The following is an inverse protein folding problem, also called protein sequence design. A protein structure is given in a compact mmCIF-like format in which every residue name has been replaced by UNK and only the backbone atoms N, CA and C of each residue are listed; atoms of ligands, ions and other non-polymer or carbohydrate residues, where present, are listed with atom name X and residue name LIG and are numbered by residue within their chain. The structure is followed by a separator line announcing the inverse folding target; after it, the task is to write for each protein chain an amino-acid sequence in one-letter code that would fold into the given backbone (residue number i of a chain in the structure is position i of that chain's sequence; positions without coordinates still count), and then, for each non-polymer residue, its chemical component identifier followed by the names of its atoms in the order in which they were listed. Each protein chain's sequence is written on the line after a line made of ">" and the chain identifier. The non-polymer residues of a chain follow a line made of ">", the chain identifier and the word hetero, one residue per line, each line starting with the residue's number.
data_IF_823547679144
#
_entry.id   IF_823547679144
#
_cell.length_a   1.000
_cell.length_b   1.000
_cell.length_c   1.000
_cell.angle_alpha   90.00
_cell.angle_beta   90.00
_cell.angle_gamma   90.00
#
_symmetry.space_group_name_H-M   'P 1'
#
loop_
_entity.id
_entity.type
_entity.pdbx_description
1 polymer ?
#
# COMPACT_ATOMS: atom_id res chain seq x y z
N UNK A 1 -2.15 -10.09 -15.84
CA UNK A 1 -1.71 -10.86 -15.80
C UNK A 1 -0.72 -11.09 -14.79
N UNK A 2 -0.40 -9.91 -13.87
CA UNK A 2 0.54 -9.73 -12.63
C UNK A 2 -0.01 -10.51 -11.50
N UNK A 3 -1.86 -10.16 -11.49
CA UNK A 3 -2.40 -10.74 -10.50
C UNK A 3 -2.52 -12.09 -9.94
N UNK A 4 -2.70 -12.91 -11.12
CA UNK A 4 -2.77 -14.21 -11.33
C UNK A 4 -1.60 -14.71 -10.22
N UNK A 5 -1.03 -14.47 -10.61
CA UNK A 5 1.16 -14.69 -10.07
C UNK A 5 1.32 -14.95 -8.98
N UNK A 6 0.82 -13.25 -8.08
CA UNK A 6 0.98 -12.91 -7.33
C UNK A 6 -0.38 -13.65 -5.84
N UNK A 7 -1.48 -14.17 -5.94
CA UNK A 7 -2.02 -15.01 -5.91
C UNK A 7 -1.92 -15.99 -5.70
N UNK A 8 -1.29 -16.40 -6.82
CA UNK A 8 -0.44 -18.37 -6.57
C UNK A 8 0.51 -18.32 -5.71
N UNK A 9 1.36 -17.38 -5.86
CA UNK A 9 2.73 -17.20 -4.85
C UNK A 9 2.73 -16.83 -3.20
N UNK A 10 1.00 -15.87 -3.22
CA UNK A 10 0.16 -15.86 -1.93
C UNK A 10 -0.01 -17.49 -1.14
N UNK A 11 -0.98 -18.03 -1.96
CA UNK A 11 -1.25 -19.14 -2.00
C UNK A 11 -0.17 -20.46 -1.77
N UNK A 12 1.12 -20.51 -2.61
CA UNK A 12 1.65 -21.56 -2.52
C UNK A 12 2.86 -20.98 -1.43
N UNK A 13 3.14 -19.66 -0.54
CA UNK A 13 4.00 -19.86 0.26
C UNK A 13 4.08 -19.50 1.84
N UNK A 14 2.51 -19.49 1.62
CA UNK A 14 1.65 -19.05 2.93
C UNK A 14 2.17 -17.44 3.72
N UNK A 15 3.03 -16.74 2.85
CA UNK A 15 3.50 -15.50 3.52
C UNK A 15 3.00 -14.40 2.93
N UNK A 16 3.03 -12.92 3.69
CA UNK A 16 2.66 -12.03 3.18
C UNK A 16 3.28 -11.39 1.60
N UNK A 17 2.30 -11.05 0.49
CA UNK A 17 3.09 -11.12 -0.45
C UNK A 17 4.47 -9.97 0.03
N UNK A 18 5.17 -9.89 -0.55
CA UNK A 18 6.68 -9.04 -0.66
C UNK A 18 5.90 -7.50 -0.50
N UNK A 19 6.31 -6.61 0.42
CA UNK A 19 6.05 -5.33 0.62
C UNK A 19 6.31 -4.58 -1.29
N UNK A 20 7.16 -4.77 -1.99
CA UNK A 20 7.67 -4.30 -2.69
C UNK A 20 6.68 -4.58 -3.86
N UNK A 21 6.14 -5.22 -4.02
CA UNK A 21 5.07 -5.72 -5.09
C UNK A 21 3.25 -5.17 -4.99
N UNK A 22 3.65 -4.35 -3.65
CA UNK A 22 2.57 -3.72 -3.13
C UNK A 22 2.85 -2.00 -3.65
N UNK A 23 3.67 -1.66 -3.21
CA UNK A 23 4.23 -0.44 -3.73
C UNK A 23 5.89 -0.52 -3.56
N UNK A 24 6.03 -0.34 -4.75
CA UNK A 24 7.50 0.35 -4.97
C UNK A 24 8.40 1.43 -3.97
N UNK A 25 9.45 1.52 -3.24
CA UNK A 25 10.14 2.14 -2.63
C UNK A 25 9.98 3.83 -2.93
N UNK A 26 10.26 3.66 -4.22
CA UNK A 26 10.32 5.04 -5.17
C UNK A 26 8.66 5.73 -4.54
N UNK A 27 7.65 5.25 -4.71
CA UNK A 27 6.51 5.67 -4.74
C UNK A 27 5.63 6.10 -3.13
N UNK A 28 6.31 4.88 -1.72
CA UNK A 28 6.22 4.98 -0.69
C UNK A 28 7.46 6.92 -0.50
N UNK A 29 8.10 6.52 -0.84
CA UNK A 29 8.98 7.69 -0.58
C UNK A 29 7.97 9.23 -1.23
N UNK A 30 7.62 8.99 -1.93
CA UNK A 30 6.75 10.04 -3.09
C UNK A 30 5.88 10.72 -2.53
N UNK A 31 5.01 9.31 -1.61
CA UNK A 31 3.74 9.53 -0.74
C UNK A 31 4.25 10.66 0.47
N UNK A 32 5.55 9.96 1.14
CA UNK A 32 5.62 10.59 2.22
C UNK A 32 6.21 12.14 2.05
N UNK A 33 6.34 12.84 0.77
CA UNK A 33 7.08 13.92 0.51
C UNK A 33 5.95 14.46 0.17
N UNK A 34 5.23 14.16 -0.43
CA UNK A 34 4.24 14.92 -1.15
C UNK A 34 3.05 14.73 0.07
N UNK A 35 2.82 14.31 0.50
CA UNK A 35 1.51 14.26 1.82
C UNK A 35 0.02 14.64 1.79
N UNK A 36 -0.22 13.49 0.20
CA UNK A 36 -1.77 13.60 0.18
C UNK A 36 -2.93 13.94 0.83
N UNK A 37 -3.73 14.48 1.14
CA UNK A 37 -4.65 14.92 2.36
C UNK A 37 -6.09 14.17 1.70
N UNK A 38 -5.89 13.47 0.57
CA UNK A 38 -7.32 13.06 -0.20
C UNK A 38 -6.94 12.16 -1.30
N UNK A 39 -7.80 10.60 -1.87
CA UNK A 39 -7.81 9.80 -2.66
C UNK A 39 -7.10 10.70 -4.52
N UNK A 40 -7.62 11.72 -3.90
CA UNK A 40 -7.25 12.31 -6.09
C UNK A 40 -5.75 12.98 -5.87
N UNK A 41 -5.14 13.46 -4.66
CA UNK A 41 -4.06 13.60 -4.16
C UNK A 41 -2.88 12.47 -4.35
N UNK A 42 -3.08 11.67 -3.75
CA UNK A 42 -2.75 10.12 -3.50
C UNK A 42 -2.42 9.28 -5.36
N UNK A 43 -3.59 9.80 -5.87
CA UNK A 43 -4.07 8.75 -7.11
C UNK A 43 -2.86 9.89 -8.32
N UNK A 44 -2.89 10.87 -8.13
CA UNK A 44 -1.92 11.29 -8.71
C UNK A 44 -0.11 11.68 -8.45
N UNK A 45 0.23 10.21 -7.45
CA UNK A 45 1.83 9.91 -7.00
C UNK A 45 1.93 9.10 -8.38
N UNK A 46 2.97 9.66 -9.05
CA UNK A 46 3.78 8.74 -9.89
C UNK A 46 4.37 7.36 -9.92
N UNK A 47 3.71 6.10 -10.54
CA UNK A 47 3.70 4.70 -10.30
C UNK A 47 2.76 4.30 -9.21
N UNK A 48 1.92 4.78 -8.70
CA UNK A 48 1.31 4.14 -7.56
C UNK A 48 -0.01 3.00 -8.29
N UNK A 49 -0.15 2.26 -8.06
CA UNK A 49 -1.42 1.52 -8.91
C UNK A 49 -2.58 2.03 -8.28
N UNK A 50 -3.38 2.36 -9.78
CA UNK A 50 -4.93 2.53 -9.16
C UNK A 50 -5.77 1.27 -8.51
N UNK A 51 -4.99 0.40 -8.55
CA UNK A 51 -6.03 -0.91 -7.58
C UNK A 51 -5.22 -0.60 -6.01
N UNK A 52 -4.60 -0.60 -5.70
CA UNK A 52 -3.83 0.12 -4.17
C UNK A 52 -4.94 1.81 -4.04
N UNK A 53 -4.68 2.38 -4.48
CA UNK A 53 -5.83 3.56 -4.67
C UNK A 53 -6.76 3.28 -4.36
N UNK A 54 -7.62 2.37 -5.07
CA UNK A 54 -8.95 2.14 -4.86
C UNK A 54 -9.64 1.13 -3.40
N UNK A 55 -8.65 0.29 -3.31
CA UNK A 55 -8.60 -0.72 -2.11
C UNK A 55 -8.18 -0.05 -1.09
N UNK A 56 -7.08 0.79 -0.91
CA UNK A 56 -6.34 0.63 0.20
C UNK A 56 -6.20 2.39 0.66
N UNK A 57 -6.67 3.55 -0.51
CA UNK A 57 -6.42 4.44 -0.49
C UNK A 57 -6.68 5.46 0.85
N UNK A 58 -8.00 4.96 1.94
CA UNK A 58 -7.92 5.77 3.02
C UNK A 58 -6.73 4.90 3.95
N UNK A 59 -6.88 4.16 4.09
CA UNK A 59 -5.94 3.43 4.99
C UNK A 59 -4.14 4.02 4.75
N UNK A 60 -4.17 4.35 3.84
CA UNK A 60 -2.68 4.92 3.13
C UNK A 60 -2.87 6.26 3.51
N UNK A 61 -3.93 7.26 3.15
CA UNK A 61 -3.98 8.69 4.15
C UNK A 61 -4.46 8.71 5.55
N UNK A 62 -4.60 7.75 6.06
CA UNK A 62 -4.73 7.40 7.94
C UNK A 62 -3.14 7.53 8.24
N UNK A 63 -2.70 6.83 7.72
CA UNK A 63 -1.24 6.37 8.12
C UNK A 63 0.02 7.84 7.73
N UNK A 64 -0.53 8.59 6.70
CA UNK A 64 0.20 9.61 5.92
C UNK A 64 -0.14 10.87 7.02
N UNK A 65 -1.52 10.61 7.49
CA UNK A 65 -1.94 11.96 8.58
C UNK A 65 -0.91 11.66 10.34
N UNK A 66 -0.44 10.73 10.32
CA UNK A 66 -0.42 9.66 12.08
C UNK A 66 -1.48 9.19 12.75
N UNK A 67 -2.04 8.88 12.00
CA UNK A 67 -3.79 7.92 13.06
C UNK A 67 -2.75 6.66 13.01
N UNK A 68 -3.00 6.25 14.31
CA UNK A 68 -2.55 5.03 15.00
C UNK A 68 -3.14 3.96 14.18
N UNK A 69 -1.76 3.11 13.38
CA UNK A 69 -2.76 1.78 12.45
C UNK A 69 -2.91 0.82 13.83
N UNK A 70 -3.74 -0.08 13.83
CA UNK A 70 -3.68 -1.23 14.66
C UNK A 70 -2.67 -2.44 14.42
N UNK A 71 -1.31 -2.40 14.76
CA UNK A 71 -0.66 -3.48 14.76
C UNK A 71 -1.11 -4.72 14.33
N UNK A 72 -1.18 -5.51 12.98
CA UNK A 72 -2.12 -7.04 13.19
C UNK A 72 -0.77 -7.54 13.95
N UNK A 73 -0.90 -7.84 14.73
CA UNK A 73 -0.01 -9.60 15.83
C UNK A 73 0.74 -8.74 16.73
N UNK A 74 0.26 -7.23 17.66
CA UNK A 74 1.04 -7.21 19.13
C UNK A 74 0.70 -8.24 20.10
N UNK A 75 1.41 -9.33 20.07
CA UNK A 75 0.84 -10.34 21.30
C UNK A 75 2.22 -9.93 22.59
N UNK A 76 1.91 -9.34 23.41
CA UNK A 76 2.07 -9.58 25.04
C UNK A 76 3.32 -10.97 25.00
#
# INVERSE_FOLDING_TARGET
>A
WRTAVVEQRRRESGKPLPAFLVATDAVLIAIAREQPRDIAGLGRIKGIQRTLVAERGQELLDIVAGKPVARPGGTA
#
